data_IF_242042446810
#
_entry.id   IF_242042446810
#
_cell.length_a   1.000
_cell.length_b   1.000
_cell.length_c   1.000
_cell.angle_alpha   90.00
_cell.angle_beta   90.00
_cell.angle_gamma   90.00
#
_symmetry.space_group_name_H-M   'P 1'
#
loop_
_entity.id
_entity.type
_entity.pdbx_description
1 polymer ?
#
# COMPACT_ATOMS: atom_id res chain seq x y z
N UNK A 1 16.51 13.83 -16.38
CA UNK A 1 16.96 14.10 -15.24
C UNK A 1 16.21 12.89 -14.10
N UNK A 2 16.38 11.58 -13.74
CA UNK A 2 15.83 10.54 -13.11
C UNK A 2 15.98 10.59 -11.74
N UNK A 3 14.43 11.11 -11.61
CA UNK A 3 14.09 11.18 -10.12
C UNK A 3 14.43 10.02 -9.02
N UNK A 4 15.60 10.49 -8.37
CA UNK A 4 15.72 9.46 -7.13
C UNK A 4 14.94 8.83 -6.46
N UNK A 5 13.84 7.84 -6.86
CA UNK A 5 12.65 7.12 -6.04
C UNK A 5 13.76 6.47 -4.77
N UNK A 6 12.51 7.54 -4.01
CA UNK A 6 12.82 7.63 -2.35
C UNK A 6 12.54 5.81 -1.76
N UNK A 7 13.58 5.87 -0.91
CA UNK A 7 14.23 4.50 -0.57
C UNK A 7 12.80 4.08 0.06
N UNK A 8 12.50 3.19 0.26
CA UNK A 8 11.24 2.40 1.08
C UNK A 8 11.86 2.30 2.37
N UNK A 9 13.03 1.94 2.59
CA UNK A 9 13.08 2.12 4.20
C UNK A 9 13.45 3.58 4.86
N UNK A 10 13.58 4.57 3.85
CA UNK A 10 13.53 5.82 4.67
C UNK A 10 12.08 6.41 4.60
N UNK A 11 11.14 5.70 3.96
CA UNK A 11 9.57 5.97 4.12
C UNK A 11 9.42 5.12 5.68
N UNK A 12 9.56 3.85 6.04
CA UNK A 12 9.07 3.33 6.51
C UNK A 12 9.94 3.86 8.11
N UNK A 13 11.31 4.56 8.22
CA UNK A 13 11.70 5.12 9.32
C UNK A 13 10.88 6.40 9.61
N UNK A 14 10.80 7.31 8.66
CA UNK A 14 9.85 7.92 8.90
C UNK A 14 9.13 7.77 9.40
N UNK A 15 7.80 7.34 9.00
CA UNK A 15 6.48 6.73 9.72
C UNK A 15 6.71 5.79 11.38
N UNK A 16 7.70 4.95 11.44
CA UNK A 16 7.86 4.58 12.94
C UNK A 16 8.32 5.96 13.93
N UNK A 17 9.41 6.66 13.31
CA UNK A 17 9.52 8.35 13.87
C UNK A 17 8.49 8.99 14.28
N UNK A 18 7.69 9.13 13.24
CA UNK A 18 6.57 10.18 13.30
C UNK A 18 5.84 9.80 14.22
N UNK A 19 5.78 8.20 14.61
CA UNK A 19 4.30 7.59 15.39
C UNK A 19 4.93 7.57 17.07
N UNK A 20 6.29 7.61 17.14
CA UNK A 20 7.26 7.60 18.45
C UNK A 20 6.73 8.79 18.94
N UNK A 21 7.36 9.68 18.07
CA UNK A 21 7.03 11.22 18.40
C UNK A 21 5.80 11.65 18.55
N UNK A 22 4.57 11.16 17.94
CA UNK A 22 3.37 11.13 18.23
C UNK A 22 2.78 10.92 19.76
N UNK A 23 3.17 9.58 19.91
CA UNK A 23 2.95 8.93 21.47
C UNK A 23 3.25 9.44 22.30
N UNK A 24 4.76 9.55 22.27
CA UNK A 24 5.34 11.11 23.17
C UNK A 24 4.55 11.99 23.26
N UNK A 25 3.81 13.00 22.75
CA UNK A 25 2.93 13.75 22.73
C UNK A 25 1.20 13.40 23.92
N UNK A 26 1.36 12.12 23.04
CA UNK A 26 -0.18 11.64 23.66
C UNK A 26 0.28 11.28 25.37
N UNK A 27 1.06 11.20 25.10
CA UNK A 27 1.11 10.13 27.22
C UNK A 27 1.06 11.54 28.11
N UNK A 28 1.83 12.23 27.73
CA UNK A 28 1.59 13.08 28.60
C UNK A 28 -0.16 14.08 29.28
N UNK A 29 -0.79 14.28 28.12
CA UNK A 29 -1.73 14.98 28.11
C UNK A 29 -3.07 13.14 28.53
N UNK A 30 -2.58 12.44 28.32
CA UNK A 30 -3.57 11.00 29.03
C UNK A 30 -3.15 10.77 30.70
N UNK A 31 -1.44 10.94 30.87
CA UNK A 31 -1.12 11.36 32.27
C UNK A 31 -1.74 12.02 33.75
N UNK A 32 -2.25 12.86 32.83
CA UNK A 32 -2.52 14.33 33.61
C UNK A 32 -4.21 13.94 33.95
N UNK A 33 -4.53 13.17 33.71
CA UNK A 33 -6.09 12.75 34.12
C UNK A 33 -5.86 11.65 35.49
N UNK A 34 -4.47 11.48 35.86
CA UNK A 34 -4.46 10.43 37.20
C UNK A 34 -3.35 11.06 38.15
N UNK A 35 -2.49 12.03 37.22
CA UNK A 35 -1.37 12.68 38.09
C UNK A 35 -1.81 13.89 38.96
N UNK A 36 -1.62 13.82 39.88
CA UNK A 36 -1.45 15.68 40.45
C UNK A 36 0.27 15.89 40.39
N UNK A 37 0.91 17.04 39.92
CA UNK A 37 2.23 17.18 39.67
C UNK A 37 2.57 18.37 40.43
N UNK A 38 4.03 17.96 40.78
CA UNK A 38 4.46 18.84 41.74
C UNK A 38 4.75 20.08 40.77
N UNK A 39 4.96 21.44 41.46
CA UNK A 39 5.45 22.40 40.49
C UNK A 39 6.92 22.60 39.75
N UNK A 40 7.11 22.80 38.46
CA UNK A 40 7.88 22.27 37.74
C UNK A 40 8.25 20.94 36.91
N UNK A 41 7.75 20.01 38.06
CA UNK A 41 7.65 19.02 37.40
C UNK A 41 7.20 18.08 36.47
N UNK A 42 6.20 18.93 35.97
CA UNK A 42 5.85 18.54 34.53
C UNK A 42 6.58 18.66 33.16
N UNK A 43 7.39 19.55 33.23
CA UNK A 43 8.09 19.89 32.12
C UNK A 43 9.10 18.78 32.17
N UNK A 44 9.64 18.26 33.01
CA UNK A 44 10.61 17.62 33.10
C UNK A 44 10.10 16.04 32.51
N UNK A 45 8.95 15.48 33.27
CA UNK A 45 8.50 14.94 32.38
C UNK A 45 7.64 14.35 31.20
N UNK A 46 7.58 15.78 30.63
CA UNK A 46 7.12 16.03 28.65
C UNK A 46 7.99 15.79 28.24
N UNK A 47 9.49 16.14 28.48
CA UNK A 47 10.59 16.05 27.84
C UNK A 47 10.71 14.66 27.92
N UNK A 48 10.60 14.35 29.17
CA UNK A 48 11.32 12.58 29.47
C UNK A 48 10.38 11.38 28.39
N UNK A 49 8.76 12.35 27.97
CA UNK A 49 7.98 11.68 27.11
C UNK A 49 8.42 11.44 25.79
N UNK A 50 8.98 12.39 25.02
CA UNK A 50 9.42 12.90 23.81
C UNK A 50 10.67 11.59 23.56
N UNK A 51 11.63 12.43 24.41
CA UNK A 51 12.40 11.19 24.35
C UNK A 51 12.66 10.10 24.58
N UNK A 52 11.29 9.29 25.34
CA UNK A 52 10.90 7.86 25.14
C UNK A 52 10.29 7.86 23.88
N UNK A 53 9.58 8.07 23.36
CA UNK A 53 8.46 8.16 22.04
C UNK A 53 9.47 7.88 21.19
N UNK A 54 10.89 9.02 20.77
CA UNK A 54 11.54 8.82 19.74
C UNK A 54 12.71 7.42 19.88
N UNK A 55 13.07 7.13 21.20
CA UNK A 55 13.56 6.07 21.72
C UNK A 55 12.78 4.51 20.64
N UNK A 56 11.20 4.74 21.33
CA UNK A 56 10.45 3.64 21.07
C UNK A 56 10.29 3.35 19.55
N UNK A 57 10.34 4.67 18.94
CA UNK A 57 10.54 4.93 16.91
C UNK A 57 11.88 3.84 16.40
N UNK A 58 13.00 4.70 17.30
CA UNK A 58 13.67 3.97 16.65
C UNK A 58 14.21 2.29 16.95
N UNK A 59 13.88 2.45 17.72
CA UNK A 59 14.36 0.34 18.33
C UNK A 59 13.42 -0.34 17.63
N UNK A 60 11.93 0.42 17.66
CA UNK A 60 11.05 -0.51 16.40
C UNK A 60 11.41 -0.16 15.28
N UNK A 61 12.31 0.50 14.63
CA UNK A 61 12.88 0.56 12.93
C UNK A 61 13.81 -0.58 13.25
N UNK A 62 15.11 -0.81 13.65
CA UNK A 62 16.24 -1.74 14.35
C UNK A 62 15.22 -2.69 14.12
N UNK A 63 14.33 -2.94 15.18
CA UNK A 63 13.45 -4.31 14.88
C UNK A 63 12.69 -5.23 13.81
N UNK A 64 11.98 -4.13 13.09
CA UNK A 64 11.54 -4.43 11.67
C UNK A 64 12.76 -4.44 10.93
N UNK A 65 13.74 -4.14 10.54
CA UNK A 65 14.57 -4.51 10.13
C UNK A 65 15.53 -5.61 9.88
N UNK A 66 16.00 -5.72 11.39
CA UNK A 66 16.58 -6.78 11.66
C UNK A 66 15.34 -8.14 11.38
N UNK A 67 14.82 -8.38 11.33
CA UNK A 67 13.59 -9.37 11.26
C UNK A 67 13.43 -9.07 10.05
N UNK A 68 12.58 -8.44 9.25
CA UNK A 68 11.41 -8.88 7.88
C UNK A 68 12.97 -8.31 7.16
N UNK A 69 13.41 -7.11 6.83
CA UNK A 69 14.66 -7.14 5.86
C UNK A 69 15.48 -8.11 5.78
N UNK A 70 16.30 -8.01 7.16
CA UNK A 70 17.21 -9.62 6.78
C UNK A 70 16.83 -10.51 6.22
N UNK A 71 15.69 -10.88 6.23
CA UNK A 71 15.08 -12.17 5.51
C UNK A 71 14.95 -12.06 4.52
N UNK A 72 14.19 -10.62 4.04
CA UNK A 72 14.03 -10.39 2.37
C UNK A 72 15.29 -10.21 1.55
N UNK A 73 15.99 -9.58 2.19
CA UNK A 73 17.55 -9.62 1.56
C UNK A 73 18.20 -11.23 1.95
N UNK A 74 18.14 -12.41 2.37
CA UNK A 74 18.24 -14.04 2.00
C UNK A 74 17.18 -13.87 0.73
N UNK A 75 16.37 -13.86 0.75
CA UNK A 75 15.34 -14.22 -0.58
C UNK A 75 16.41 -13.65 -1.92
N UNK A 76 16.37 -12.11 -1.86
CA UNK A 76 17.07 -11.56 -3.24
C UNK A 76 18.80 -12.62 -3.18
N UNK A 77 19.20 -12.35 -2.42
CA UNK A 77 20.84 -13.18 -2.57
C UNK A 77 20.62 -14.77 -2.77
N UNK A 78 19.57 -15.70 -2.53
CA UNK A 78 18.86 -16.56 -3.03
C UNK A 78 18.79 -16.39 -4.62
N UNK A 79 17.78 -16.15 -4.67
CA UNK A 79 17.44 -15.11 -6.38
C UNK A 79 18.63 -14.99 -7.20
N UNK A 80 19.65 -14.35 -6.45
CA UNK A 80 20.76 -13.94 -7.96
C UNK A 80 21.51 -15.04 -7.74
N UNK A 81 21.62 -16.04 -6.61
CA UNK A 81 22.58 -17.25 -6.79
C UNK A 81 21.50 -18.07 -7.69
N UNK A 82 20.73 -18.56 -7.93
CA UNK A 82 19.60 -19.34 -8.97
C UNK A 82 20.02 -18.68 -10.25
N UNK A 83 19.95 -17.15 -10.27
CA UNK A 83 20.26 -16.49 -11.58
C UNK A 83 21.43 -16.78 -11.86
N UNK A 84 22.52 -16.85 -11.02
CA UNK A 84 23.99 -17.36 -11.74
C UNK A 84 24.03 -18.99 -11.97
N UNK A 85 23.12 -19.53 -12.14
CA UNK A 85 22.97 -21.10 -12.26
C UNK A 85 23.51 -21.57 -10.99
N UNK A 86 23.77 -21.51 -10.14
CA UNK A 86 23.54 -21.60 -8.74
C UNK A 86 22.12 -22.32 -8.43
N UNK A 87 21.95 -23.83 -8.19
CA UNK A 87 20.61 -24.10 -7.78
C UNK A 87 20.78 -25.06 -7.21
N UNK A 88 21.69 -25.27 -6.16
CA UNK A 88 22.05 -26.16 -5.35
C UNK A 88 21.83 -25.16 -3.64
N UNK A 89 21.21 -24.01 -3.92
CA UNK A 89 20.84 -23.77 -2.68
C UNK A 89 19.86 -23.54 -2.16
N UNK A 90 18.81 -23.63 -0.93
CA UNK A 90 17.51 -23.43 -0.53
C UNK A 90 17.42 -22.35 0.61
N UNK A 91 15.95 -21.89 0.50
CA UNK A 91 15.86 -21.14 1.14
C UNK A 91 15.37 -21.19 2.82
N UNK A 92 15.76 -21.38 3.39
CA UNK A 92 15.55 -21.20 4.85
C UNK A 92 15.06 -20.42 5.79
N UNK A 93 13.67 -20.04 5.72
CA UNK A 93 12.71 -19.14 6.25
C UNK A 93 11.55 -20.22 6.37
N UNK A 94 11.57 -20.28 7.92
CA UNK A 94 9.97 -20.33 8.44
C UNK A 94 9.25 -19.34 8.89
N UNK A 95 8.22 -18.94 8.63
CA UNK A 95 7.33 -18.00 8.83
C UNK A 95 5.81 -18.53 8.04
N UNK A 96 5.18 -18.27 8.50
CA UNK A 96 3.92 -18.43 8.44
C UNK A 96 3.16 -17.13 8.09
N UNK A 97 3.60 -16.20 7.98
CA UNK A 97 3.17 -14.83 6.73
C UNK A 97 3.53 -15.15 5.61
N UNK A 98 2.85 -13.47 5.02
CA UNK A 98 3.28 -13.42 3.50
C UNK A 98 4.83 -13.95 2.90
N UNK A 99 6.38 -13.63 4.01
CA UNK A 99 7.65 -13.90 3.41
C UNK A 99 7.23 -15.53 3.44
N UNK A 100 6.77 -16.04 4.83
CA UNK A 100 6.88 -17.80 4.24
C UNK A 100 6.45 -18.74 2.88
N UNK A 101 5.11 -17.72 2.43
CA UNK A 101 4.21 -18.40 1.39
C UNK A 101 5.57 -17.77 0.31
N UNK A 102 6.08 -16.64 0.43
CA UNK A 102 7.28 -15.97 -0.62
C UNK A 102 8.24 -17.29 -0.36
N UNK A 103 9.03 -17.63 0.51
CA UNK A 103 9.89 -18.14 1.07
C UNK A 103 9.30 -19.98 0.54
N UNK A 104 8.49 -20.34 0.44
CA UNK A 104 7.77 -22.09 0.00
C UNK A 104 7.68 -21.65 -1.70
N UNK A 105 6.50 -20.76 -1.74
CA UNK A 105 6.70 -20.43 -3.22
C UNK A 105 8.37 -20.74 -4.18
N UNK A 106 8.70 -20.22 -3.54
CA UNK A 106 10.21 -19.75 -4.03
C UNK A 106 11.49 -21.18 -3.89
N UNK A 107 11.03 -22.07 -3.03
CA UNK A 107 11.93 -23.60 -2.73
C UNK A 107 10.98 -24.15 -3.87
N UNK A 108 9.76 -24.15 -4.30
CA UNK A 108 9.40 -25.14 -5.24
C UNK A 108 9.82 -24.39 -6.41
N UNK A 109 10.24 -23.70 -6.64
CA UNK A 109 10.71 -22.83 -8.31
C UNK A 109 11.77 -23.90 -7.82
N UNK A 110 12.91 -23.70 -6.67
CA UNK A 110 13.80 -24.16 -6.81
C UNK A 110 14.26 -25.83 -7.16
N UNK A 111 12.97 -26.31 -6.67
CA UNK A 111 13.04 -27.83 -6.47
C UNK A 111 12.66 -28.26 -8.02
N UNK A 112 11.29 -27.50 -8.62
CA UNK A 112 11.33 -28.26 -10.29
C UNK A 112 12.89 -27.82 -10.90
N UNK A 113 13.41 -26.38 -10.71
CA UNK A 113 14.34 -26.38 -11.53
C UNK A 113 15.41 -27.54 -10.95
N UNK A 114 16.10 -28.13 -9.99
CA UNK A 114 16.79 -28.99 -9.83
C UNK A 114 16.69 -30.26 -10.51
N UNK A 115 14.94 -30.87 -10.43
CA UNK A 115 14.38 -31.52 -11.45
C UNK A 115 14.45 -31.74 -12.41
N UNK A 116 14.39 -30.52 -13.24
CA UNK A 116 14.19 -29.85 -14.77
C UNK A 116 15.72 -30.08 -14.73
N UNK A 117 16.90 -29.98 -14.33
CA UNK A 117 18.32 -29.94 -14.26
C UNK A 117 18.97 -31.56 -14.29
N UNK A 118 18.25 -32.10 -13.03
CA UNK A 118 18.41 -33.92 -13.11
C UNK A 118 18.30 -34.62 -13.92
N UNK A 119 16.44 -33.97 -14.49
CA UNK A 119 16.15 -35.08 -16.33
C UNK A 119 17.30 -34.45 -16.76
N UNK A 120 17.58 -32.72 -17.66
CA UNK A 120 18.44 -33.07 -18.69
C UNK A 120 19.96 -33.63 -18.62
N UNK A 121 20.30 -33.72 -17.41
CA UNK A 121 21.17 -34.72 -16.90
C UNK A 121 21.37 -36.06 -17.39
N UNK A 122 20.41 -36.62 -16.68
CA UNK A 122 19.75 -37.62 -17.27
C UNK A 122 19.53 -38.22 -18.91
N UNK A 123 19.19 -37.47 -19.44
CA UNK A 123 18.98 -37.38 -21.02
C UNK A 123 19.79 -37.45 -21.52
N UNK A 124 21.01 -36.48 -21.01
CA UNK A 124 22.40 -36.22 -21.94
C UNK A 124 22.87 -37.27 -21.39
N UNK A 125 22.95 -38.26 -20.31
CA UNK A 125 23.67 -39.44 -20.03
C UNK A 125 23.05 -40.62 -20.41
N UNK A 126 22.10 -40.97 -20.68
CA UNK A 126 21.23 -41.56 -21.83
C UNK A 126 21.23 -41.40 -22.96
N UNK A 127 21.28 -40.10 -23.96
CA UNK A 127 21.99 -39.91 -24.97
C UNK A 127 23.47 -40.35 -25.53
N UNK A 128 24.04 -40.65 -24.14
CA UNK A 128 25.74 -40.88 -24.32
C UNK A 128 25.68 -42.45 -24.14
N UNK A 129 25.05 -43.00 -23.48
CA UNK A 129 24.62 -44.04 -23.62
C UNK A 129 24.37 -44.78 -24.82
N UNK A 130 23.68 -44.32 -25.15
CA UNK A 130 22.44 -44.42 -26.65
C UNK A 130 24.26 -44.30 -27.67
N UNK A 131 24.91 -43.97 -27.85
CA UNK A 131 26.46 -43.98 -28.25
C UNK A 131 27.68 -44.88 -28.07
N UNK A 132 26.86 -45.72 -26.75
CA UNK A 132 28.60 -46.39 -26.40
C UNK A 132 27.72 -47.99 -25.78
N UNK A 133 26.27 -48.31 -25.30
CA UNK A 133 26.00 -49.32 -24.90
C UNK A 133 25.69 -50.18 -26.01
N UNK A 134 26.24 -51.41 -26.36
CA UNK A 134 25.16 -52.57 -27.35
C UNK A 134 24.16 -53.11 -26.59
N UNK A 135 22.57 -52.32 -26.33
CA UNK A 135 21.49 -53.36 -25.88
C UNK A 135 20.16 -52.78 -26.08
N UNK A 136 19.46 -52.97 -27.20
CA UNK A 136 17.91 -53.06 -26.76
C UNK A 136 17.08 -52.57 -26.23
N UNK A 137 16.87 -51.70 -25.23
CA UNK A 137 15.89 -51.12 -24.38
C UNK A 137 16.02 -49.24 -24.89
N UNK A 138 16.07 -48.89 -26.36
CA UNK A 138 15.98 -47.49 -26.84
C UNK A 138 14.43 -47.37 -27.06
N UNK A 139 13.65 -48.18 -26.97
CA UNK A 139 12.29 -48.03 -27.19
C UNK A 139 11.38 -47.53 -26.56
N UNK A 140 11.68 -47.96 -24.98
CA UNK A 140 11.19 -47.42 -23.65
C UNK A 140 11.73 -46.00 -23.69
N UNK A 141 12.68 -45.95 -24.03
CA UNK A 141 13.37 -44.50 -23.40
C UNK A 141 12.61 -43.55 -24.62
N UNK A 142 12.30 -43.84 -25.82
CA UNK A 142 11.92 -43.17 -26.28
C UNK A 142 10.25 -42.55 -26.20
N UNK A 143 9.81 -43.75 -25.83
CA UNK A 143 8.23 -43.67 -25.57
C UNK A 143 7.95 -43.22 -24.56
N UNK A 144 9.18 -42.58 -23.38
CA UNK A 144 9.25 -41.98 -22.08
C UNK A 144 9.18 -40.31 -22.58
N UNK A 145 9.99 -39.71 -23.59
CA UNK A 145 10.33 -38.89 -24.32
C UNK A 145 9.06 -37.89 -24.86
N UNK A 146 8.52 -39.29 -25.82
CA UNK A 146 7.20 -38.52 -26.15
C UNK A 146 5.89 -38.17 -25.23
N UNK A 147 6.06 -39.14 -24.43
CA UNK A 147 5.32 -38.81 -23.36
C UNK A 147 6.01 -37.54 -22.67
N UNK A 148 7.10 -37.26 -21.94
CA UNK A 148 7.30 -35.73 -21.56
C UNK A 148 6.76 -34.66 -22.39
N UNK A 149 7.06 -34.88 -23.99
CA UNK A 149 6.98 -33.84 -25.02
C UNK A 149 5.12 -33.83 -24.74
N UNK A 150 4.40 -34.31 -24.61
CA UNK A 150 3.04 -34.31 -24.78
C UNK A 150 2.49 -33.84 -23.14
N UNK A 151 3.32 -33.93 -22.34
CA UNK A 151 2.87 -33.35 -21.28
C UNK A 151 3.43 -31.52 -20.90
N UNK A 152 4.74 -31.42 -22.13
CA UNK A 152 5.14 -29.71 -22.11
C UNK A 152 4.06 -29.36 -22.84
N UNK A 153 3.72 -30.01 -24.00
CA UNK A 153 2.08 -29.39 -24.63
C UNK A 153 1.01 -28.84 -23.94
N UNK A 154 1.27 -29.64 -23.09
CA UNK A 154 -0.58 -29.48 -21.90
C UNK A 154 0.11 -28.60 -21.16
N UNK A 155 1.02 -28.18 -20.76
CA UNK A 155 1.46 -27.11 -19.51
C UNK A 155 2.04 -25.97 -20.32
N UNK A 156 2.11 -25.98 -21.97
CA UNK A 156 2.24 -24.73 -22.23
C UNK A 156 0.74 -24.28 -22.93
N UNK A 157 -0.47 -24.97 -23.29
CA UNK A 157 -1.38 -24.65 -23.25
C UNK A 157 -2.18 -24.13 -21.81
N UNK A 158 -1.65 -24.78 -20.78
CA UNK A 158 -2.00 -23.82 -19.72
C UNK A 158 -1.82 -22.52 -19.58
N UNK A 159 -0.51 -22.19 -19.66
CA UNK A 159 0.40 -21.32 -19.50
C UNK A 159 -0.05 -20.20 -20.60
N UNK A 160 -0.34 -20.57 -21.68
CA UNK A 160 -1.33 -19.60 -22.54
C UNK A 160 -2.84 -19.11 -22.32
N UNK A 161 -3.62 -19.83 -21.48
CA UNK A 161 -4.51 -19.93 -21.26
C UNK A 161 -4.26 -19.14 -19.37
N UNK A 162 -3.50 -18.99 -18.90
CA UNK A 162 -3.24 -18.63 -17.60
C UNK A 162 -3.00 -16.92 -18.28
N UNK A 163 -2.07 -16.92 -18.97
CA UNK A 163 -1.56 -15.62 -19.34
C UNK A 163 -2.58 -14.96 -20.27
N UNK A 164 -3.67 -15.39 -20.56
CA UNK A 164 -4.83 -14.85 -21.22
C UNK A 164 -5.81 -14.21 -19.90
N UNK A 165 -5.99 -15.05 -19.41
CA UNK A 165 -6.62 -14.73 -17.80
C UNK A 165 -5.89 -13.59 -17.20
N UNK A 166 -4.68 -13.27 -16.88
CA UNK A 166 -4.27 -12.32 -16.31
C UNK A 166 -4.43 -11.18 -17.27
N UNK A 167 -4.15 -10.99 -18.42
CA UNK A 167 -4.53 -9.86 -19.45
C UNK A 167 -6.06 -9.50 -19.60
N UNK A 168 -6.77 -10.44 -19.50
CA UNK A 168 -8.22 -9.91 -18.83
C UNK A 168 -8.35 -9.48 -17.50
N UNK A 169 -7.90 -9.64 -16.82
CA UNK A 169 -7.63 -9.36 -15.23
C UNK A 169 -6.88 -7.86 -15.06
N UNK A 170 -6.14 -7.52 -15.70
CA UNK A 170 -5.74 -6.11 -16.09
C UNK A 170 -6.41 -5.34 -17.01
N UNK A 171 -7.27 -5.60 -17.67
CA UNK A 171 -8.32 -4.90 -18.57
C UNK A 171 -9.18 -4.28 -17.56
N UNK A 172 -9.70 -4.99 -16.31
CA UNK A 172 -10.60 -4.97 -14.87
C UNK A 172 -9.91 -4.00 -14.35
N UNK A 173 -8.41 -4.35 -13.54
CA UNK A 173 -8.16 -3.53 -12.95
C UNK A 173 -7.76 -2.17 -13.49
N UNK A 174 -7.30 -2.04 -15.21
CA UNK A 174 -7.34 -0.80 -15.57
C UNK A 174 -8.10 0.29 -15.62
N UNK A 175 -9.62 -0.44 -15.48
CA UNK A 175 -10.83 1.09 -15.84
C UNK A 175 -10.92 0.64 -14.45
N UNK A 176 -10.39 -0.01 -12.94
CA UNK A 176 -11.29 0.49 -11.48
C UNK A 176 -9.73 1.60 -11.49
N UNK A 177 -8.66 1.79 -11.83
CA UNK A 177 -7.49 2.77 -11.78
C UNK A 177 -7.79 3.85 -12.18
N UNK A 178 -8.55 3.95 -13.50
CA UNK A 178 -8.88 4.73 -14.07
C UNK A 178 -10.30 5.91 -13.74
N UNK A 179 -11.07 4.52 -12.96
CA UNK A 179 -12.11 5.26 -12.02
C UNK A 179 -12.13 5.75 -11.12
N UNK A 180 -10.84 5.26 -10.36
CA UNK A 180 -10.27 5.95 -9.03
C UNK A 180 -9.66 6.86 -8.93
N UNK A 181 -8.69 7.02 -10.43
CA UNK A 181 -7.97 8.82 -10.60
C UNK A 181 -9.36 9.32 -10.99
N UNK A 182 -10.33 9.04 -11.35
CA UNK A 182 -11.21 10.08 -11.75
C UNK A 182 -12.16 10.57 -10.24
N UNK A 183 -12.57 9.73 -9.08
CA UNK A 183 -12.82 10.47 -8.40
C UNK A 183 -12.14 10.69 -7.03
N UNK A 184 -10.53 10.55 -7.50
CA UNK A 184 -9.49 10.95 -6.71
C UNK A 184 -9.43 12.71 -6.74
N UNK A 185 -9.37 13.32 -8.12
CA UNK A 185 -10.02 14.53 -8.90
C UNK A 185 -11.24 15.19 -8.42
N UNK A 186 -11.98 14.51 -8.12
CA UNK A 186 -13.38 15.34 -8.02
C UNK A 186 -13.13 15.58 -6.27
N UNK A 187 -12.87 14.77 -5.31
CA UNK A 187 -12.38 14.73 -4.24
C UNK A 187 -11.64 16.20 -4.20
N UNK A 188 -10.17 16.14 -4.85
CA UNK A 188 -9.63 17.49 -5.16
C UNK A 188 -10.28 18.31 -5.10
N UNK A 189 -10.98 18.75 -5.88
CA UNK A 189 -11.90 20.20 -6.14
C UNK A 189 -13.06 20.26 -4.90
N UNK A 190 -13.25 19.13 -4.36
CA UNK A 190 -14.38 19.28 -3.14
C UNK A 190 -13.54 19.78 -2.04
N UNK A 191 -12.33 19.50 -1.85
CA UNK A 191 -11.65 19.94 -0.61
C UNK A 191 -11.45 21.41 -0.56
N UNK A 192 -10.93 21.75 -2.05
CA UNK A 192 -10.90 23.36 -2.38
C UNK A 192 -11.98 23.93 -2.27
N UNK A 193 -13.08 23.32 -2.58
CA UNK A 193 -14.33 24.17 -2.33
C UNK A 193 -14.67 24.27 -0.81
N UNK A 194 -14.71 23.27 -0.03
CA UNK A 194 -14.73 23.55 1.15
C UNK A 194 -13.85 24.54 1.83
N UNK A 195 -12.79 24.51 1.14
CA UNK A 195 -11.54 25.42 1.93
C UNK A 195 -12.12 26.87 1.43
N UNK A 196 -12.95 27.23 0.68
CA UNK A 196 -13.14 28.38 0.16
C UNK A 196 -14.87 28.65 1.34
N UNK A 197 -15.59 27.86 1.22
CA UNK A 197 -16.34 28.13 2.22
C UNK A 197 -16.48 27.89 3.39
N UNK A 198 -15.51 27.36 4.07
CA UNK A 198 -15.11 27.86 5.23
C UNK A 198 -14.27 29.43 5.43
N UNK A 199 -13.40 29.84 4.39
CA UNK A 199 -12.93 30.94 4.42
C UNK A 199 -13.76 31.96 4.49
N UNK A 200 -15.10 31.88 3.66
CA UNK A 200 -16.09 33.02 4.23
C UNK A 200 -16.74 33.17 5.19
N UNK A 201 -16.37 31.58 5.49
CA UNK A 201 -17.53 31.88 7.21
C UNK A 201 -16.64 32.29 8.36
N UNK A 202 -15.35 32.14 7.96
CA UNK A 202 -14.86 33.41 9.58
C UNK A 202 -14.87 34.62 8.91
N UNK A 203 -15.05 35.10 7.64
CA UNK A 203 -15.32 36.46 7.40
C UNK A 203 -16.72 37.10 7.68
N UNK A 204 -17.62 36.09 7.36
CA UNK A 204 -18.94 36.48 8.26
C UNK A 204 -18.96 36.40 9.91
N UNK A 205 -18.23 35.59 10.31
CA UNK A 205 -18.21 35.44 11.86
C UNK A 205 -17.12 36.82 12.25
N UNK A 206 -16.49 37.43 11.61
CA UNK A 206 -15.92 38.37 12.35
C UNK A 206 -17.05 39.38 12.00
N UNK A 207 -17.59 39.53 10.83
CA UNK A 207 -19.10 40.36 11.22
C UNK A 207 -20.00 40.55 12.07
N UNK A 208 -19.85 39.03 12.37
CA UNK A 208 -21.13 39.03 13.16
C UNK A 208 -20.35 39.72 15.05
N UNK A 209 -19.02 39.20 15.43
CA UNK A 209 -18.74 39.61 16.14
C UNK A 209 -18.32 41.39 16.38
N UNK A 210 -18.09 41.77 15.42
CA UNK A 210 -18.20 43.58 15.01
C UNK A 210 -19.33 44.10 15.51
N UNK A 211 -21.01 43.53 15.35
CA UNK A 211 -22.19 43.80 15.17
C UNK A 211 -22.38 43.55 17.19
N UNK A 212 -21.97 42.60 17.72
CA UNK A 212 -22.14 41.78 19.16
C UNK A 212 -21.23 43.09 19.46
N UNK A 213 -19.83 43.49 19.21
CA UNK A 213 -19.23 44.35 20.36
C UNK A 213 -20.12 45.66 20.07
N UNK A 214 -20.68 46.36 18.76
CA UNK A 214 -21.42 47.24 18.74
C UNK A 214 -23.04 47.82 19.94
N UNK A 215 -23.59 45.96 19.76
CA UNK A 215 -24.80 46.11 20.88
C UNK A 215 -24.26 46.16 21.93
N UNK A 216 -22.86 45.41 22.48
CA UNK A 216 -22.60 45.16 24.00
C UNK A 216 -22.34 47.19 23.95
N UNK A 217 -21.79 47.71 23.47
CA UNK A 217 -21.27 48.93 23.75
C UNK A 217 -22.40 50.19 24.20
N UNK A 218 -23.92 49.86 23.09
CA UNK A 218 -25.29 50.04 23.23
C UNK A 218 -25.75 49.91 24.11
N UNK A 219 -25.73 48.78 24.46
CA UNK A 219 -26.33 47.99 25.97
C UNK A 219 -25.77 48.75 27.14
N UNK A 220 -24.46 48.88 27.39
CA UNK A 220 -23.51 49.77 28.14
C UNK A 220 -23.89 51.01 28.51
N UNK A 221 -23.96 52.12 27.61
CA UNK A 221 -24.42 53.35 27.03
C UNK A 221 -25.92 53.67 27.25
N UNK A 222 -26.60 52.66 27.22
CA UNK A 222 -28.38 53.07 27.79
C UNK A 222 -28.51 52.48 29.29
N UNK A 223 -27.40 51.45 29.75
CA UNK A 223 -27.85 51.16 31.29
C UNK A 223 -27.16 52.42 32.04
N UNK A 224 -25.89 53.32 31.16
CA UNK A 224 -25.68 54.20 31.93
C UNK A 224 -26.34 55.65 31.92
N UNK A 225 -27.24 55.80 30.71
CA UNK A 225 -28.06 56.65 30.52
C UNK A 225 -29.54 56.38 31.74
N UNK A 226 -30.13 54.91 31.23
CA UNK A 226 -30.98 54.70 32.40
C UNK A 226 -30.57 55.04 33.81
N UNK A 227 -29.30 54.88 34.28
CA UNK A 227 -29.01 54.85 35.75
C UNK A 227 -29.06 56.69 35.75
N UNK A 228 -28.25 57.91 34.86
CA UNK A 228 -28.44 59.10 35.09
C UNK A 228 -30.15 59.55 35.49
N UNK A 229 -31.29 58.68 34.31
CA UNK A 229 -32.45 59.11 34.56
C UNK A 229 -32.84 58.84 36.00
N UNK A 230 -32.95 57.74 36.32
CA UNK A 230 -33.13 56.94 37.47
C UNK A 230 -32.40 57.99 38.78
N UNK A 231 -31.47 58.62 38.62
CA UNK A 231 -30.93 59.25 39.35
C UNK A 231 -31.54 61.08 39.86
N UNK A 232 -31.84 61.26 38.68
CA UNK A 232 -32.76 62.70 38.36
C UNK A 232 -34.04 62.64 38.65
N UNK A 233 -34.73 61.44 38.10
CA UNK A 233 -35.83 61.66 38.60
C UNK A 233 -36.73 60.90 39.87
N UNK A 234 -35.40 60.29 40.71
CA UNK A 234 -34.92 60.67 42.58
C UNK A 234 -35.44 62.14 43.32
N UNK A 235 -34.33 62.76 42.12
CA UNK A 235 -34.12 64.28 42.62
C UNK A 235 -35.19 65.22 43.00
N UNK A 236 -36.39 64.41 41.80
CA UNK A 236 -37.24 65.42 41.61
C UNK A 236 -38.41 64.89 42.76
N UNK A 237 -37.89 64.12 43.64
CA UNK A 237 -39.12 63.43 44.97
C UNK A 237 -39.98 62.91 44.46
N UNK A 238 -41.36 63.35 45.11
CA UNK A 238 -43.17 62.74 44.80
C UNK A 238 -43.24 62.52 43.05
N UNK A 239 -42.94 63.83 42.54
CA UNK A 239 -42.71 64.20 40.72
C UNK A 239 -42.41 62.86 39.94
N UNK A 240 -41.39 62.62 40.46
CA UNK A 240 -40.06 61.70 39.75
C UNK A 240 -40.26 60.11 39.97
N UNK A 241 -41.12 59.89 40.67
CA UNK A 241 -41.92 58.63 41.19
C UNK A 241 -41.86 57.34 40.16
N UNK A 242 -42.66 58.13 38.61
CA UNK A 242 -43.21 57.15 37.45
C UNK A 242 -41.79 56.47 37.02
N UNK A 243 -41.19 58.02 37.00
CA UNK A 243 -39.55 57.69 35.78
C UNK A 243 -39.01 57.15 36.49
N UNK A 244 -38.80 56.80 37.52
CA UNK A 244 -37.50 56.03 38.50
C UNK A 244 -37.54 54.66 38.05
N UNK A 245 -38.92 54.67 38.26
CA UNK A 245 -39.74 53.10 37.80
C UNK A 245 -39.32 52.56 36.31
N UNK A 246 -39.80 53.43 35.26
CA UNK A 246 -39.24 53.43 34.10
C UNK A 246 -37.81 53.28 33.75
N UNK A 247 -36.77 54.06 33.88
CA UNK A 247 -35.35 54.51 34.44
C UNK A 247 -35.06 52.76 35.00
N UNK A 248 -35.97 52.24 35.85
CA UNK A 248 -35.11 50.85 36.24
C UNK A 248 -35.20 50.24 35.54
N UNK A 249 -36.30 49.53 34.50
CA UNK A 249 -36.73 48.81 34.15
C UNK A 249 -36.37 48.80 32.91
N UNK A 250 -35.88 49.69 32.02
CA UNK A 250 -34.85 50.10 31.06
C UNK A 250 -33.53 49.67 31.56
N UNK A 251 -32.94 49.96 32.56
CA UNK A 251 -31.31 49.57 33.07
C UNK A 251 -31.33 47.98 33.40
N UNK A 252 -32.84 47.62 34.09
CA UNK A 252 -32.83 46.16 33.74
C UNK A 252 -32.72 45.59 32.12
N UNK A 253 -33.41 46.29 31.40
CA UNK A 253 -33.52 45.37 30.03
C UNK A 253 -31.98 45.72 29.44
N UNK A 254 -31.13 47.02 29.57
CA UNK A 254 -29.96 46.98 29.18
C UNK A 254 -28.95 45.95 29.49
N UNK A 255 -29.23 46.00 31.07
CA UNK A 255 -28.37 44.62 32.01
C UNK A 255 -28.64 43.27 31.13
N UNK A 256 -29.53 42.63 30.84
CA UNK A 256 -30.13 41.78 30.18
C UNK A 256 -29.32 41.70 28.62
N UNK A 257 -29.84 42.81 27.79
CA UNK A 257 -28.65 42.83 26.43
C UNK A 257 -27.31 42.43 26.65
N UNK A 258 -26.60 43.36 27.70
CA UNK A 258 -25.28 42.97 27.33
C UNK A 258 -25.10 41.53 27.80
N UNK A 259 -25.48 40.98 29.13
CA UNK A 259 -25.50 39.32 28.76
C UNK A 259 -25.31 38.52 27.89
N UNK A 260 -26.41 38.74 27.06
CA UNK A 260 -27.19 37.91 25.46
C UNK A 260 -25.75 38.26 24.84
N UNK A 261 -25.18 39.53 24.60
CA UNK A 261 -24.38 40.23 23.94
C UNK A 261 -22.57 38.78 24.28
N UNK A 262 -22.62 38.98 25.61
CA UNK A 262 -21.65 38.29 26.43
C UNK A 262 -21.41 36.76 25.80
N UNK A 263 -23.28 36.30 25.76
CA UNK A 263 -23.55 35.00 25.07
C UNK A 263 -23.12 34.46 23.99
N UNK A 264 -23.71 35.25 22.84
CA UNK A 264 -23.48 35.41 21.57
C UNK A 264 -21.42 35.22 21.42
N UNK A 265 -21.10 36.36 21.92
CA UNK A 265 -19.78 36.18 21.89
C UNK A 265 -19.14 35.16 21.89
N UNK A 266 -19.26 34.38 23.01
CA UNK A 266 -18.81 33.11 23.50
C UNK A 266 -18.95 32.37 21.77
N UNK A 267 -20.21 31.96 21.81
CA UNK A 267 -20.52 31.28 20.84
C UNK A 267 -19.89 31.29 19.38
N UNK A 268 -19.48 32.83 18.90
CA UNK A 268 -19.15 32.86 18.28
C UNK A 268 -17.13 32.46 18.45
N UNK A 269 -17.11 32.79 19.40
CA UNK A 269 -15.42 32.53 19.95
C UNK A 269 -15.80 30.43 19.48
N UNK A 270 -16.67 29.81 19.93
CA UNK A 270 -16.24 28.11 20.57
C UNK A 270 -16.59 27.88 18.39
N UNK A 271 -17.64 29.10 17.63
CA UNK A 271 -17.58 28.62 16.20
C UNK A 271 -16.22 28.99 15.55
N UNK A 272 -15.49 29.99 15.52
CA UNK A 272 -13.79 30.00 14.94
C UNK A 272 -13.40 29.06 15.09
N UNK A 273 -12.96 28.77 16.48
CA UNK A 273 -12.37 27.54 17.14
C UNK A 273 -12.58 26.25 16.06
N UNK A 274 -14.01 25.84 15.96
CA UNK A 274 -14.68 24.57 15.24
C UNK A 274 -14.51 25.09 13.74
N UNK A 275 -14.25 26.47 13.04
CA UNK A 275 -13.73 26.82 11.73
C UNK A 275 -12.34 26.12 11.50
N UNK A 276 -11.45 26.42 12.30
CA UNK A 276 -10.19 26.60 12.60
C UNK A 276 -9.76 25.00 12.28
N UNK A 277 -10.67 24.16 13.16
CA UNK A 277 -10.05 22.51 13.69
C UNK A 277 -10.53 22.20 11.87
N UNK A 278 -11.40 22.85 11.39
CA UNK A 278 -12.16 22.19 10.25
C UNK A 278 -11.32 22.37 9.15
N UNK A 279 -10.45 23.67 9.34
CA UNK A 279 -9.71 23.53 7.87
C UNK A 279 -8.44 22.78 8.47
N UNK A 280 -8.05 22.62 9.84
CA UNK A 280 -6.68 21.81 9.97
C UNK A 280 -7.25 20.03 9.12
N UNK A 281 -8.15 19.56 9.65
CA UNK A 281 -8.73 18.31 8.75
C UNK A 281 -8.52 18.25 7.39
N UNK A 282 -9.10 19.41 7.31
CA UNK A 282 -9.44 19.87 5.57
C UNK A 282 -7.48 19.57 4.53
N UNK A 283 -6.50 20.40 5.25
CA UNK A 283 -5.47 20.50 4.81
C UNK A 283 -4.83 18.89 4.99
N UNK A 284 -4.90 17.98 6.05
CA UNK A 284 -4.54 16.69 6.18
C UNK A 284 -5.00 16.13 5.21
N UNK A 285 -6.44 15.93 4.91
CA UNK A 285 -7.75 15.03 4.14
C UNK A 285 -6.51 15.55 2.19
N UNK A 286 -6.00 17.07 2.10
CA UNK A 286 -5.92 17.38 1.05
C UNK A 286 -4.50 16.61 0.58
N UNK A 287 -3.51 16.43 1.44
CA UNK A 287 -2.13 16.04 1.88
C UNK A 287 -2.45 14.42 1.77
N UNK A 288 -3.77 13.33 1.92
CA UNK A 288 -3.87 12.03 1.77
C UNK A 288 -4.08 11.71 0.40
N UNK A 289 -4.79 13.07 -0.38
CA UNK A 289 -5.46 12.69 -1.43
C UNK A 289 -4.23 12.98 -2.19
N UNK A 290 -3.34 13.98 -2.58
CA UNK A 290 -2.16 13.86 -3.02
C UNK A 290 -1.26 12.78 -2.91
N UNK A 291 -1.43 12.16 -2.16
CA UNK A 291 -0.29 10.92 -2.09
C UNK A 291 -1.31 9.50 -2.00
N UNK A 292 -2.49 9.54 -2.64
CA UNK A 292 -3.40 8.80 -3.52
C UNK A 292 -3.03 8.58 -4.62
N UNK A 293 -3.54 10.12 -5.36
CA UNK A 293 -3.45 10.40 -6.27
C UNK A 293 -1.65 9.40 -7.08
N UNK A 294 -0.57 9.92 -6.03
CA UNK A 294 0.64 9.79 -6.44
C UNK A 294 0.38 8.28 -6.82
N UNK A 295 0.10 7.30 -5.96
CA UNK A 295 -0.36 5.52 -5.70
C UNK A 295 -0.70 5.50 -6.71
N UNK A 296 -2.05 5.95 -7.59
CA UNK A 296 -2.85 5.05 -8.18
C UNK A 296 -1.91 5.67 -9.71
N UNK A 297 -1.38 6.44 -9.78
CA UNK A 297 -0.29 6.79 -11.17
C UNK A 297 0.35 5.61 -11.07
N UNK A 298 1.18 4.97 -9.90
CA UNK A 298 1.95 3.40 -9.47
C UNK A 298 1.12 2.92 -9.92
N UNK A 299 -0.06 2.29 -9.80
CA UNK A 299 -0.73 1.44 -10.09
C UNK A 299 -1.14 1.27 -11.03
N UNK A 300 -0.79 2.29 -11.84
CA UNK A 300 -1.08 2.43 -13.57
C UNK A 300 0.45 1.78 -14.13
N UNK A 301 1.60 2.21 -13.68
CA UNK A 301 2.60 1.74 -13.93
C UNK A 301 3.04 0.32 -14.01
N UNK A 302 2.57 -0.47 -12.74
CA UNK A 302 2.56 -1.66 -12.39
C UNK A 302 1.89 -2.47 -13.42
N UNK A 303 0.58 -1.93 -13.46
CA UNK A 303 -0.88 -2.58 -14.48
C UNK A 303 -0.08 -2.68 -15.87
N UNK A 304 1.01 -1.98 -16.44
CA UNK A 304 1.20 -1.81 -17.74
C UNK A 304 2.91 -2.90 -17.69
N UNK A 305 3.14 -2.96 -16.74
CA UNK A 305 4.34 -3.60 -16.69
C UNK A 305 4.21 -5.40 -16.61
N UNK A 306 3.02 -5.56 -15.97
CA UNK A 306 2.28 -7.19 -15.87
C UNK A 306 1.94 -7.29 -17.69
N UNK A 307 1.49 -6.40 -17.94
CA UNK A 307 0.50 -6.04 -19.43
C UNK A 307 1.76 -6.45 -20.67
N UNK A 308 2.66 -5.92 -20.43
CA UNK A 308 4.36 -6.48 -21.24
C UNK A 308 4.55 -7.75 -20.52
N UNK A 309 4.53 -7.82 -19.58
CA UNK A 309 5.02 -9.19 -19.18
C UNK A 309 4.21 -10.83 -19.38
N UNK A 310 2.82 -10.49 -19.16
CA UNK A 310 1.96 -11.51 -19.68
C UNK A 310 2.30 -11.46 -21.41
N UNK A 311 2.38 -10.83 -22.48
CA UNK A 311 2.80 -10.65 -23.94
C UNK A 311 4.07 -11.38 -23.85
N UNK A 312 4.82 -11.20 -22.97
CA UNK A 312 6.24 -11.71 -23.03
C UNK A 312 6.29 -12.91 -22.90
N UNK A 313 5.40 -13.34 -22.12
CA UNK A 313 5.49 -14.82 -21.66
C UNK A 313 4.25 -15.79 -22.78
N UNK A 314 3.45 -15.13 -23.49
CA UNK A 314 2.54 -15.78 -24.49
C UNK A 314 3.90 -15.90 -25.74
N UNK A 315 4.52 -14.85 -26.25
CA UNK A 315 5.46 -15.28 -26.95
C UNK A 315 6.60 -15.83 -26.92
N UNK A 316 7.23 -16.18 -25.44
CA UNK A 316 8.36 -16.99 -25.12
C UNK A 316 7.82 -18.52 -24.84
N UNK A 317 6.28 -18.66 -24.38
CA UNK A 317 5.56 -19.97 -24.39
C UNK A 317 5.39 -20.34 -25.93
N UNK A 318 4.90 -19.41 -27.23
CA UNK A 318 4.84 -19.76 -28.53
C UNK A 318 6.32 -20.16 -28.70
N UNK A 319 7.48 -19.75 -28.58
CA UNK A 319 8.92 -19.99 -29.08
C UNK A 319 8.65 -21.54 -28.06
N UNK A 320 8.50 -21.59 -27.54
CA UNK A 320 8.91 -23.18 -26.64
C UNK A 320 7.82 -24.19 -27.18
N UNK A 321 6.97 -23.95 -27.98
CA UNK A 321 5.93 -24.70 -28.71
C UNK A 321 6.76 -25.17 -29.62
N UNK A 322 7.33 -24.38 -30.86
CA UNK A 322 7.82 -24.39 -32.00
C UNK A 322 9.31 -25.35 -31.52
N UNK A 323 9.97 -24.86 -30.68
CA UNK A 323 11.02 -26.29 -30.27
C UNK A 323 11.42 -27.60 -29.90
N UNK A 324 9.63 -27.59 -29.06
CA UNK A 324 8.71 -28.89 -28.54
C UNK A 324 8.61 -29.42 -29.78
N UNK A 325 7.96 -28.95 -30.97
CA UNK A 325 7.66 -29.50 -32.30
C UNK A 325 8.83 -30.00 -33.28
N UNK A 326 10.35 -29.17 -32.51
CA UNK A 326 11.36 -29.19 -33.60
C UNK A 326 11.75 -31.10 -33.00
N UNK A 327 11.93 -30.98 -31.33
CA UNK A 327 12.32 -32.18 -30.63
C UNK A 327 11.53 -33.25 -30.78
N UNK A 328 9.62 -32.88 -31.29
CA UNK A 328 9.32 -34.24 -31.86
C UNK A 328 9.45 -34.81 -32.79
N UNK A 329 9.62 -34.14 -33.88
CA UNK A 329 9.92 -34.87 -34.78
C UNK A 329 11.79 -35.50 -35.01
N UNK A 330 12.34 -34.79 -34.35
CA UNK A 330 13.68 -35.83 -34.02
C UNK A 330 13.25 -36.58 -33.43
N UNK A 331 12.43 -37.09 -32.20
CA UNK A 331 11.93 -38.31 -31.93
C UNK A 331 11.45 -39.48 -32.54
N UNK A 332 10.38 -38.86 -33.55
CA UNK A 332 9.79 -39.80 -34.82
C UNK A 332 11.16 -40.26 -35.57
N UNK A 333 11.36 -39.48 -36.03
CA UNK A 333 12.99 -39.46 -36.73
C UNK A 333 13.98 -40.88 -36.12
N UNK A 334 14.07 -40.71 -34.74
CA UNK A 334 14.79 -41.63 -34.23
C UNK A 334 14.10 -42.90 -33.69
N UNK A 335 13.04 -43.30 -33.50
CA UNK A 335 12.19 -44.15 -33.49
C UNK A 335 11.97 -44.97 -35.16
N UNK A 336 12.07 -44.33 -35.86
CA UNK A 336 11.62 -44.81 -37.62
C UNK A 336 13.30 -45.55 -37.73
N UNK A 337 14.33 -45.06 -37.40
CA UNK A 337 15.39 -45.16 -37.61
C UNK A 337 16.23 -46.50 -36.71
N UNK A 338 15.84 -46.63 -35.48
CA UNK A 338 16.03 -47.74 -34.40
C UNK A 338 15.12 -48.73 -35.36
N UNK A 339 13.84 -48.51 -35.62
CA UNK A 339 13.07 -49.47 -35.90
C UNK A 339 13.58 -50.63 -37.60
N UNK A 340 14.27 -49.78 -38.31
CA UNK A 340 14.95 -50.02 -39.43
C UNK A 340 16.42 -50.84 -39.47
N UNK A 341 17.05 -50.27 -38.13
CA UNK A 341 18.37 -51.02 -37.68
C UNK A 341 17.61 -52.13 -36.82
N UNK A 342 16.47 -52.33 -36.52
CA UNK A 342 16.18 -53.78 -35.75
C UNK A 342 16.07 -54.86 -37.16
N UNK A 343 15.42 -54.19 -37.88
CA UNK A 343 14.99 -54.90 -38.89
C UNK A 343 16.25 -55.19 -40.33
N UNK A 344 17.30 -54.74 -39.83
CA UNK A 344 18.63 -54.71 -40.72
C UNK A 344 19.21 -55.98 -39.89
N UNK A 345 19.13 -55.38 -38.30
CA UNK A 345 20.05 -56.25 -37.54
C UNK A 345 19.65 -57.98 -37.58
N UNK A 346 17.89 -58.32 -37.67
CA UNK A 346 17.41 -59.23 -38.12
C UNK A 346 17.39 -60.26 -39.19
N UNK A 347 17.64 -59.62 -40.51
CA UNK A 347 18.02 -59.75 -41.72
C UNK A 347 19.95 -60.07 -41.19
N UNK A 348 20.36 -59.61 -41.14
CA UNK A 348 21.99 -60.39 -40.54
C UNK A 348 22.19 -61.64 -39.86
N UNK A 349 21.15 -61.34 -38.49
CA UNK A 349 21.33 -62.85 -37.51
C UNK A 349 20.45 -64.17 -38.74
N UNK A 350 19.47 -63.59 -39.39
CA UNK A 350 19.01 -64.64 -40.54
C UNK A 350 19.98 -64.82 -41.19
N UNK A 351 21.09 -64.80 -41.82
CA UNK A 351 22.38 -64.27 -42.92
C UNK A 351 22.97 -65.11 -42.30
N UNK A 352 23.34 -64.66 -41.05
CA UNK A 352 24.83 -65.57 -40.26
C UNK A 352 24.33 -67.06 -39.81
N UNK A 353 23.05 -67.27 -39.29
CA UNK A 353 22.30 -68.84 -39.49
C UNK A 353 22.18 -69.66 -40.90
N UNK A 354 22.19 -69.18 -41.98
CA UNK A 354 22.33 -69.65 -42.86
C UNK A 354 23.38 -69.91 -43.33
N UNK A 355 24.48 -69.41 -43.01
CA UNK A 355 26.07 -69.23 -43.46
C UNK A 355 26.80 -70.36 -42.49
N UNK A 356 26.01 -70.92 -41.68
CA UNK A 356 26.57 -71.77 -40.71
C UNK A 356 25.93 -73.30 -40.51
N UNK A 357 24.94 -73.26 -41.68
CA UNK A 357 24.54 -74.36 -42.33
C UNK A 357 24.94 -74.83 -43.18
N UNK A 358 25.46 -73.85 -43.91
CA UNK A 358 26.26 -74.80 -45.29
C UNK A 358 27.54 -74.82 -44.73
#
# INVERSE_FOLDING_TARGET
MATRKKSILKRLFNYMMLFGITMGFIFPVYANFFVEWKEGHFVYFLIGCIMAGITVGIVSFLFVKKILIKELLKVSSVAQEVANKNIAVQLEIESKDAVGEIASGFNEIIKCLNSFVFEIKKIVSEANKIGGDKEINNSSKLHSLTHSISQIHSNSDKISALSNAIKNNINHIQSAVFKSGKNLQLIDKNVDRFSNEMNSLVGRTQEIDNIIQTISNVAEQTNILALNASIEASKAGEFGKSFTVVAGEVRKLSSNISQSAIRIAKIIYALNENINQANLINKDLMEQFKNNIEDNIRFTEIVKQVDNFSDSSITENSNLLGSIDNLKDIVLNMNDSFDSFYISISKLDLSAKNFKTN
#
